data_IF_995830472396
#
_entry.id   IF_995830472396
#
_cell.length_a   1.000
_cell.length_b   1.000
_cell.length_c   1.000
_cell.angle_alpha   90.00
_cell.angle_beta   90.00
_cell.angle_gamma   90.00
#
_symmetry.space_group_name_H-M   'P 1'
#
loop_
_entity.id
_entity.type
_entity.pdbx_description
1 polymer ?
#
# COMPACT_ATOMS: atom_id res chain seq x y z
N UNK A 1 29.11 -13.76 9.30
CA UNK A 1 29.85 -12.53 8.87
C UNK A 1 30.68 -13.09 7.88
N UNK A 2 30.35 -12.82 6.04
CA UNK A 2 31.75 -13.41 5.59
C UNK A 2 32.35 -12.53 4.71
N UNK A 3 33.73 -12.54 4.53
CA UNK A 3 34.32 -11.15 4.26
C UNK A 3 35.13 -11.86 2.91
N UNK A 4 34.16 -11.79 1.75
CA UNK A 4 34.73 -11.92 0.48
C UNK A 4 35.02 -10.60 -0.79
N UNK A 5 35.24 -10.44 -1.51
CA UNK A 5 35.72 -9.34 -2.31
C UNK A 5 35.68 -10.11 -3.87
N UNK A 6 35.38 -9.32 -5.15
CA UNK A 6 36.14 -10.06 -6.04
C UNK A 6 36.03 -8.79 -7.14
N UNK A 7 37.51 -9.20 -7.23
CA UNK A 7 38.58 -7.95 -7.52
C UNK A 7 38.47 -8.05 -8.86
N UNK A 8 38.01 -8.81 -10.06
CA UNK A 8 37.52 -9.12 -11.23
C UNK A 8 36.05 -8.10 -11.52
N UNK A 9 35.40 -7.72 -10.62
CA UNK A 9 34.52 -6.71 -11.28
C UNK A 9 34.10 -5.69 -10.08
N UNK A 10 34.03 -4.36 -11.32
CA UNK A 10 34.12 -3.17 -10.64
C UNK A 10 32.93 -2.66 -10.06
N UNK A 11 31.59 -3.36 -10.62
CA UNK A 11 30.30 -2.65 -9.74
C UNK A 11 29.85 -3.38 -8.88
N UNK A 12 29.48 -2.54 -7.38
CA UNK A 12 28.87 -3.33 -6.11
C UNK A 12 27.88 -4.23 -6.98
N UNK A 13 27.15 -4.02 -7.30
CA UNK A 13 25.77 -4.65 -7.70
C UNK A 13 26.02 -5.99 -8.12
N UNK A 14 27.30 -6.02 -9.32
CA UNK A 14 27.33 -7.61 -9.51
C UNK A 14 28.43 -8.38 -8.45
N UNK A 15 28.91 -8.07 -7.40
CA UNK A 15 29.76 -8.28 -6.82
C UNK A 15 28.67 -9.01 -5.43
N UNK A 16 27.90 -8.18 -5.61
CA UNK A 16 26.04 -8.76 -4.31
C UNK A 16 25.97 -10.09 -5.26
N UNK A 17 25.68 -9.55 -6.48
CA UNK A 17 24.51 -10.50 -7.23
C UNK A 17 25.30 -11.69 -7.06
N UNK A 18 27.00 -12.20 -7.61
CA UNK A 18 27.42 -13.18 -7.75
C UNK A 18 27.65 -13.89 -6.06
N UNK A 19 27.99 -12.81 -5.49
CA UNK A 19 27.92 -13.80 -3.95
C UNK A 19 26.84 -14.18 -3.65
N UNK A 20 25.79 -13.47 -3.81
CA UNK A 20 24.23 -14.26 -3.49
C UNK A 20 24.10 -15.48 -4.22
N UNK A 21 24.50 -15.57 -5.77
CA UNK A 21 24.26 -16.98 -6.76
C UNK A 21 25.51 -18.13 -5.75
N UNK A 22 26.53 -17.71 -5.61
CA UNK A 22 27.82 -18.55 -5.18
C UNK A 22 27.36 -19.28 -3.41
N UNK A 23 26.76 -18.09 -2.99
CA UNK A 23 26.06 -18.88 -1.29
C UNK A 23 24.71 -19.55 -1.33
N UNK A 24 24.14 -19.61 -2.82
CA UNK A 24 22.94 -19.85 -2.97
C UNK A 24 21.78 -19.41 -1.59
N UNK A 25 21.83 -17.89 -1.73
CA UNK A 25 21.26 -16.94 -0.70
C UNK A 25 20.34 -16.44 -1.53
N UNK A 26 19.26 -15.69 -0.72
CA UNK A 26 18.25 -14.49 -1.41
C UNK A 26 18.98 -13.82 -1.08
N UNK A 27 19.25 -12.51 -1.80
CA UNK A 27 19.55 -11.22 -1.97
C UNK A 27 18.56 -10.36 -1.34
N UNK A 28 18.54 -9.76 0.16
CA UNK A 28 17.91 -8.63 0.60
C UNK A 28 17.97 -7.54 0.12
N UNK A 29 17.60 -6.19 0.13
CA UNK A 29 17.52 -5.15 -0.35
C UNK A 29 16.39 -4.06 -0.44
N UNK A 30 17.12 -2.94 -0.21
CA UNK A 30 15.73 -1.55 -0.36
C UNK A 30 15.82 -1.13 -1.67
N UNK A 31 17.26 -1.69 -2.61
CA UNK A 31 16.98 -0.55 -3.76
C UNK A 31 16.77 -1.68 -5.17
N UNK A 32 15.10 -0.66 -6.11
CA UNK A 32 14.65 -1.07 -6.99
C UNK A 32 15.71 -1.50 -8.28
N UNK A 33 16.26 -0.66 -8.57
CA UNK A 33 17.15 -1.14 -9.84
C UNK A 33 18.04 -2.28 -9.39
N UNK A 34 18.78 -2.74 -8.49
CA UNK A 34 19.24 -4.12 -8.19
C UNK A 34 18.15 -4.97 -8.24
N UNK A 35 17.13 -4.53 -7.23
CA UNK A 35 16.16 -5.92 -7.28
C UNK A 35 15.41 -5.95 -8.69
N UNK A 36 15.52 -5.34 -9.81
CA UNK A 36 15.26 -5.74 -11.08
C UNK A 36 16.16 -6.23 -12.15
N UNK A 37 17.63 -5.52 -11.99
CA UNK A 37 18.42 -6.63 -12.48
C UNK A 37 18.72 -8.00 -11.80
N UNK A 38 18.51 -8.12 -10.70
CA UNK A 38 18.80 -9.86 -9.90
C UNK A 38 17.80 -10.31 -10.37
N UNK A 39 16.60 -10.28 -10.57
CA UNK A 39 15.27 -11.06 -11.01
C UNK A 39 15.36 -11.29 -12.23
N UNK A 40 16.00 -10.27 -13.05
CA UNK A 40 16.25 -10.81 -14.13
C UNK A 40 17.19 -11.89 -14.66
N UNK A 41 18.59 -11.34 -13.54
CA UNK A 41 19.18 -13.24 -13.69
C UNK A 41 18.59 -14.01 -12.83
N UNK A 42 17.69 -14.11 -12.49
CA UNK A 42 17.16 -15.61 -11.77
C UNK A 42 17.70 -15.39 -10.26
N UNK A 43 18.04 -14.59 -9.61
CA UNK A 43 18.58 -14.61 -8.51
C UNK A 43 17.19 -14.09 -7.11
N UNK A 44 17.06 -15.44 -6.50
CA UNK A 44 15.90 -15.00 -5.71
C UNK A 44 15.86 -13.04 -4.52
N UNK A 45 14.94 -11.97 -4.70
CA UNK A 45 15.27 -11.08 -3.80
C UNK A 45 14.10 -10.65 -2.88
N UNK A 46 14.43 -10.03 -1.88
CA UNK A 46 13.17 -10.38 -0.85
C UNK A 46 13.56 -8.59 -0.93
N UNK A 47 12.84 -7.86 -1.07
CA UNK A 47 12.74 -5.83 -1.17
C UNK A 47 11.99 -5.38 -0.09
N UNK A 48 12.60 -4.93 1.06
CA UNK A 48 11.78 -4.60 2.29
C UNK A 48 10.85 -3.57 1.98
N UNK A 49 10.91 -2.26 0.77
CA UNK A 49 10.15 -1.93 0.23
C UNK A 49 8.30 -2.37 0.35
N UNK A 50 9.05 -3.59 -0.91
CA UNK A 50 7.98 -4.24 -1.38
C UNK A 50 7.15 -4.88 -0.89
N UNK A 51 7.88 -5.46 0.86
CA UNK A 51 7.57 -6.60 1.29
C UNK A 51 6.40 -5.47 2.55
N UNK A 52 7.24 -4.13 2.95
CA UNK A 52 6.01 -3.37 3.35
C UNK A 52 4.82 -2.50 2.40
N UNK A 53 5.35 -2.75 1.60
CA UNK A 53 3.79 -2.31 0.60
C UNK A 53 2.94 -3.68 0.68
N UNK A 54 3.56 -5.09 0.66
CA UNK A 54 2.06 -6.30 0.55
C UNK A 54 1.84 -6.60 2.13
N UNK A 55 1.96 -5.71 3.22
CA UNK A 55 1.56 -5.61 4.52
C UNK A 55 0.80 -4.57 4.63
N UNK A 56 0.53 -3.76 3.75
CA UNK A 56 -0.86 -2.72 3.99
C UNK A 56 -2.43 -3.42 3.51
N UNK A 57 -3.29 -3.12 4.62
CA UNK A 57 -4.18 -4.06 4.97
C UNK A 57 -5.14 -3.67 3.32
N UNK A 58 -5.59 -4.81 2.66
CA UNK A 58 -6.46 -4.97 1.11
C UNK A 58 -7.22 -4.80 1.31
N UNK A 59 -8.20 -3.47 1.19
CA UNK A 59 -9.66 -3.65 1.23
C UNK A 59 -10.09 -3.91 -0.56
N UNK A 60 -11.30 -4.78 -0.79
CA UNK A 60 -11.48 -4.87 -1.65
C UNK A 60 -13.06 -4.51 -1.85
N UNK A 61 -13.89 -4.23 -2.91
CA UNK A 61 -15.32 -4.08 -3.27
C UNK A 61 -16.57 -4.39 -2.54
N UNK A 62 -17.18 -4.05 -1.24
CA UNK A 62 -17.96 -4.81 -0.54
C UNK A 62 -17.67 -5.01 1.26
N UNK A 63 -16.26 -4.37 1.54
CA UNK A 63 -15.33 -4.40 2.90
C UNK A 63 -16.03 -3.20 3.25
N UNK A 64 -16.14 -3.78 4.58
CA UNK A 64 -16.93 -2.42 5.60
C UNK A 64 -15.86 -1.82 6.00
N UNK A 65 -15.40 -0.29 6.39
CA UNK A 65 -14.46 0.10 6.95
C UNK A 65 -15.22 1.70 8.02
N UNK A 66 -15.01 1.65 8.91
CA UNK A 66 -15.18 2.89 9.87
C UNK A 66 -13.89 4.03 9.64
N UNK A 67 -14.22 4.75 9.18
CA UNK A 67 -13.60 6.27 8.92
C UNK A 67 -14.40 7.48 9.26
N UNK A 68 -13.58 8.13 10.20
CA UNK A 68 -13.66 9.60 10.19
C UNK A 68 -13.75 10.16 8.92
N UNK A 69 -15.04 11.43 8.96
CA UNK A 69 -15.02 11.82 7.80
C UNK A 69 -14.34 13.86 8.29
N UNK A 70 -13.27 13.98 8.02
CA UNK A 70 -12.91 15.23 8.01
C UNK A 70 -12.76 16.17 7.63
N UNK A 71 -13.41 16.19 6.09
CA UNK A 71 -13.39 17.39 5.22
C UNK A 71 -14.64 16.87 4.08
N UNK A 72 -14.91 18.24 3.68
CA UNK A 72 -15.90 17.70 2.08
C UNK A 72 -15.00 17.35 0.84
N UNK A 73 -15.42 16.25 0.46
CA UNK A 73 -14.69 15.69 -1.33
C UNK A 73 -14.82 17.04 -2.31
N UNK A 74 -14.40 16.83 -3.39
CA UNK A 74 -14.39 17.32 -4.28
C UNK A 74 -15.61 17.32 -5.34
N UNK A 75 -16.39 16.16 -5.37
CA UNK A 75 -17.82 16.26 -5.92
C UNK A 75 -19.01 16.79 -4.85
N UNK A 76 -20.00 17.84 -5.08
CA UNK A 76 -20.88 17.57 -4.47
C UNK A 76 -21.79 15.79 -3.55
N UNK A 77 -21.74 16.54 -2.22
CA UNK A 77 -22.15 15.62 -1.38
C UNK A 77 -21.32 14.25 -1.23
N UNK A 78 -19.71 14.69 -1.33
CA UNK A 78 -18.58 13.67 -1.09
C UNK A 78 -17.84 14.14 -0.09
N UNK A 79 -17.45 13.09 1.13
CA UNK A 79 -17.16 13.54 2.04
C UNK A 79 -15.67 12.63 2.22
N UNK A 80 -14.11 12.93 3.32
CA UNK A 80 -13.46 12.87 2.77
C UNK A 80 -12.67 11.95 4.25
N UNK A 81 -12.23 10.90 4.24
CA UNK A 81 -11.27 10.60 5.28
C UNK A 81 -9.72 9.86 5.04
N UNK A 82 -9.30 9.75 5.91
CA UNK A 82 -8.14 8.74 6.14
C UNK A 82 -7.99 8.05 6.74
N UNK A 83 -6.84 7.12 6.49
CA UNK A 83 -7.19 5.39 7.35
C UNK A 83 -5.62 5.74 7.76
N UNK A 84 -5.05 5.22 8.67
CA UNK A 84 -4.13 5.45 9.80
C UNK A 84 -2.46 5.38 8.73
N UNK A 85 -2.20 4.68 7.63
CA UNK A 85 -1.45 4.14 6.75
C UNK A 85 -1.52 5.43 5.73
N UNK A 86 -2.33 6.38 6.01
CA UNK A 86 -2.33 7.68 4.90
C UNK A 86 -2.96 7.72 3.93
N UNK A 87 -3.80 5.82 3.55
CA UNK A 87 -4.87 5.79 2.35
C UNK A 87 -5.97 7.16 2.24
N UNK A 88 -6.53 7.51 1.34
CA UNK A 88 -7.61 9.06 1.16
C UNK A 88 -8.56 7.76 0.61
N UNK A 89 -9.68 8.13 1.90
CA UNK A 89 -11.15 7.51 1.82
C UNK A 89 -12.29 8.70 1.11
N UNK A 90 -12.65 8.29 0.15
CA UNK A 90 -13.53 9.19 -0.53
C UNK A 90 -15.06 8.62 -0.34
N UNK A 91 -15.88 9.18 0.37
CA UNK A 91 -17.20 8.89 0.64
C UNK A 91 -18.29 9.15 -0.35
N UNK A 92 -19.15 8.85 -0.78
CA UNK A 92 -20.46 8.77 -1.47
C UNK A 92 -21.39 9.67 -0.34
N UNK A 93 -22.02 10.56 -0.61
CA UNK A 93 -22.55 11.26 0.78
C UNK A 93 -22.45 11.40 2.07
N UNK A 94 -20.83 11.03 2.55
CA UNK A 94 -20.39 11.49 3.57
C UNK A 94 -20.29 13.28 4.15
N UNK A 95 -20.58 13.85 3.17
CA UNK A 95 -20.24 15.07 3.34
C UNK A 95 -21.48 16.09 4.40
N UNK A 96 -22.50 14.77 4.81
CA UNK A 96 -22.94 15.12 6.06
C UNK A 96 -22.55 14.81 7.34
N UNK A 97 -21.94 13.91 7.30
CA UNK A 97 -21.38 13.38 8.48
C UNK A 97 -19.81 13.73 8.81
N UNK A 98 -19.41 15.17 7.97
CA UNK A 98 -18.15 15.68 8.18
C UNK A 98 -17.73 15.72 10.30
N UNK A 99 -16.94 15.29 10.58
CA UNK A 99 -16.50 15.34 11.70
C UNK A 99 -17.11 14.19 12.67
N UNK A 100 -17.90 13.34 11.84
CA UNK A 100 -18.57 12.08 12.66
C UNK A 100 -17.35 10.77 12.41
N UNK A 101 -17.98 9.79 12.80
CA UNK A 101 -17.19 8.42 12.34
C UNK A 101 -18.16 7.57 11.90
N UNK A 102 -17.86 7.21 10.85
CA UNK A 102 -18.84 6.19 9.86
C UNK A 102 -18.80 5.37 8.72
N UNK A 103 -19.63 4.53 9.43
CA UNK A 103 -19.24 2.95 8.68
C UNK A 103 -19.47 2.78 7.25
N UNK A 104 -18.93 2.37 6.39
CA UNK A 104 -18.98 2.72 4.89
C UNK A 104 -18.94 1.62 3.83
N UNK A 105 -19.16 1.05 2.98
CA UNK A 105 -19.12 0.30 2.16
C UNK A 105 -18.20 0.21 0.99
N UNK A 106 -16.57 -0.42 0.97
CA UNK A 106 -16.28 0.30 -0.22
C UNK A 106 -16.45 -0.30 -1.58
N UNK A 107 -17.06 1.12 -2.64
CA UNK A 107 -17.16 0.56 -3.49
C UNK A 107 -15.89 0.63 -4.68
N UNK A 108 -15.06 1.11 -4.80
CA UNK A 108 -13.78 0.99 -5.68
C UNK A 108 -12.69 1.20 -5.12
N UNK A 109 -11.29 0.68 -5.39
CA UNK A 109 -9.99 0.46 -5.13
C UNK A 109 -9.21 1.75 -6.39
N UNK A 110 -8.28 2.74 -6.04
CA UNK A 110 -7.67 3.27 -7.22
C UNK A 110 -6.01 3.66 -6.51
N UNK A 111 -5.49 2.77 -7.37
CA UNK A 111 -3.88 3.26 -7.45
C UNK A 111 -3.47 4.44 -7.98
N UNK A 112 -3.11 5.47 -7.72
CA UNK A 112 -2.29 6.81 -8.10
C UNK A 112 -0.92 6.91 -7.82
N UNK A 113 -0.40 7.55 -8.72
CA UNK A 113 1.11 8.08 -8.39
C UNK A 113 1.33 8.96 -7.57
N UNK A 114 0.33 9.25 -6.71
CA UNK A 114 0.35 9.82 -5.28
C UNK A 114 -0.28 9.41 -4.41
N UNK A 115 -0.33 7.95 -4.52
CA UNK A 115 -0.17 6.84 -3.39
C UNK A 115 -2.14 6.15 -4.01
N UNK A 116 -2.48 5.59 -2.51
CA UNK A 116 -3.97 4.81 -2.87
C UNK A 116 -5.20 5.82 -2.71
N UNK A 117 -6.47 5.48 -3.43
CA UNK A 117 -7.55 6.04 -3.28
C UNK A 117 -8.36 5.02 -2.66
N UNK A 118 -9.47 5.07 -1.95
CA UNK A 118 -10.72 4.25 -1.65
C UNK A 118 -11.74 4.92 -1.60
N UNK A 119 -12.82 4.81 -3.20
CA UNK A 119 -14.08 4.91 -3.07
C UNK A 119 -15.06 3.83 -2.22
N UNK A 120 -15.68 4.59 -1.19
CA UNK A 120 -16.91 4.04 -0.16
C UNK A 120 -18.11 4.78 -0.38
N UNK A 121 -19.14 3.92 0.24
CA UNK A 121 -20.47 4.67 0.21
C UNK A 121 -20.75 4.47 1.50
N UNK A 122 -21.77 5.16 2.29
CA UNK A 122 -22.33 5.41 3.20
C UNK A 122 -22.74 3.86 3.48
N UNK A 123 -23.01 3.00 4.12
CA UNK A 123 -23.95 1.62 4.74
C UNK A 123 -25.14 2.07 5.55
N UNK A 124 -26.22 1.86 4.23
CA UNK A 124 -27.27 2.23 5.14
C UNK A 124 -27.80 1.00 5.47
N UNK A 125 -28.36 1.25 7.02
CA UNK A 125 -28.93 0.91 7.80
C UNK A 125 -28.90 1.85 8.56
N UNK A 126 -30.08 3.17 8.75
CA UNK A 126 -30.28 3.87 9.66
C UNK A 126 -31.13 2.75 10.96
N UNK A 127 -29.95 2.42 11.79
CA UNK A 127 -30.48 2.49 13.24
C UNK A 127 -31.43 3.57 13.55
N UNK A 128 -32.69 3.12 13.03
CA UNK A 128 -33.70 4.40 13.94
C UNK A 128 -33.65 3.30 15.36
N UNK A 129 -33.20 4.19 16.27
CA UNK A 129 -33.52 3.89 17.67
C UNK A 129 -35.01 3.78 18.15
N UNK A 130 -35.79 3.02 17.60
CA UNK A 130 -36.54 2.92 18.59
C UNK A 130 -36.71 3.55 20.11
N UNK A 131 -37.60 4.59 20.52
CA UNK A 131 -37.92 4.73 21.75
C UNK A 131 -37.37 5.56 22.39
#
# INVERSE_FOLDING_TARGET
>A
VMEVDYSDLSAVDEKLMRLAVEAKATLATVDYNLTQVARVRGIEVVNLNEAAAALRPNFLPGDGIRIQITRAGKAEGQGVGYLEDGTMVVVEEGRQLIGTEAEVEVSSVLQTSGGRMIFARTSSAPEQADE
#
